data_IF_208131682622
#
_entry.id   IF_208131682622
#
_cell.length_a   1.000
_cell.length_b   1.000
_cell.length_c   1.000
_cell.angle_alpha   90.00
_cell.angle_beta   90.00
_cell.angle_gamma   90.00
#
_symmetry.space_group_name_H-M   'P 1'
#
loop_
_entity.id
_entity.type
_entity.pdbx_description
1 polymer ?
#
# COMPACT_ATOMS: atom_id res chain seq x y z
N UNK A 1 -13.96 -13.51 5.13
CA UNK A 1 -12.64 -13.81 3.71
C UNK A 1 -11.79 -13.87 4.84
N UNK A 2 -11.14 -14.58 4.26
CA UNK A 2 -9.50 -14.72 4.96
C UNK A 2 -8.10 -13.57 4.13
N UNK A 3 -8.18 -12.77 4.82
CA UNK A 3 -7.67 -11.40 4.40
C UNK A 3 -5.74 -11.45 4.64
N UNK A 4 -5.00 -11.65 4.02
CA UNK A 4 -3.47 -11.57 4.10
C UNK A 4 -2.99 -10.35 4.16
N UNK A 5 -2.63 -10.23 5.60
CA UNK A 5 -1.21 -8.89 5.66
C UNK A 5 -0.26 -8.92 5.49
N UNK A 6 0.51 -8.81 4.19
CA UNK A 6 1.85 -8.83 4.36
C UNK A 6 3.01 -7.38 4.80
N UNK A 7 4.12 -7.25 5.48
CA UNK A 7 4.06 -6.42 6.82
C UNK A 7 3.60 -6.56 8.15
N UNK A 8 3.22 -7.25 8.34
CA UNK A 8 2.18 -6.99 9.66
C UNK A 8 2.85 -6.74 11.05
N UNK A 9 4.01 -6.84 10.96
CA UNK A 9 4.73 -6.53 12.11
C UNK A 9 4.74 -4.54 12.23
N UNK A 10 5.61 -4.40 10.72
CA UNK A 10 5.20 -3.04 10.60
C UNK A 10 3.86 -1.83 11.10
N UNK A 11 4.49 -0.64 11.35
CA UNK A 11 3.28 0.32 12.31
C UNK A 11 1.69 0.27 11.41
N UNK A 12 2.32 0.59 10.27
CA UNK A 12 0.82 0.03 9.31
C UNK A 12 0.23 -1.29 9.36
N UNK A 13 0.94 -1.94 9.42
CA UNK A 13 0.34 -3.55 9.56
C UNK A 13 -0.37 -4.07 10.68
N UNK A 14 0.47 -3.79 12.01
CA UNK A 14 -0.50 -3.86 12.85
C UNK A 14 -1.63 -2.98 13.05
N UNK A 15 -1.43 -1.92 12.87
CA UNK A 15 -2.85 -0.75 12.68
C UNK A 15 -4.19 -1.84 11.83
N UNK A 16 -3.46 -2.00 10.69
CA UNK A 16 -4.34 -3.19 9.66
C UNK A 16 -5.28 -4.00 10.37
N UNK A 17 -4.20 -5.09 10.90
CA UNK A 17 -4.36 -5.97 11.62
C UNK A 17 -5.37 -5.99 12.91
N UNK A 18 -5.18 -4.84 13.74
CA UNK A 18 -5.71 -4.55 14.98
C UNK A 18 -7.42 -3.84 14.20
N UNK A 19 -7.95 -3.19 13.66
CA UNK A 19 -9.17 -2.90 12.65
C UNK A 19 -9.45 -4.42 11.93
N UNK A 20 -8.94 -5.02 11.06
CA UNK A 20 -9.33 -6.38 10.56
C UNK A 20 -9.98 -7.48 12.03
N UNK A 21 -9.11 -7.52 13.08
CA UNK A 21 -9.94 -8.50 14.25
C UNK A 21 -11.09 -7.72 14.84
N UNK A 22 -11.61 -6.53 14.44
CA UNK A 22 -12.87 -5.82 15.02
C UNK A 22 -13.99 -6.78 13.88
N UNK A 23 -13.56 -6.78 13.33
CA UNK A 23 -14.26 -7.36 11.88
C UNK A 23 -14.84 -8.86 11.80
N UNK A 24 -15.52 -9.50 11.14
CA UNK A 24 -15.47 -11.08 10.65
C UNK A 24 -14.91 -11.62 9.92
N UNK A 25 -13.91 -11.19 9.76
CA UNK A 25 -12.66 -11.40 8.55
C UNK A 25 -11.62 -12.61 9.67
N UNK A 26 -11.11 -13.26 9.05
CA UNK A 26 -10.21 -14.00 9.38
C UNK A 26 -8.27 -13.31 8.81
N UNK A 27 -7.58 -13.34 9.60
CA UNK A 27 -6.45 -12.63 9.31
C UNK A 27 -5.30 -13.51 9.07
N UNK A 28 -4.35 -13.42 8.14
CA UNK A 28 -3.11 -13.80 8.70
C UNK A 28 -2.03 -13.09 7.80
N UNK A 29 -0.98 -13.34 9.06
CA UNK A 29 0.22 -12.09 9.31
C UNK A 29 1.30 -12.77 8.25
N UNK A 30 1.62 -11.75 7.58
CA UNK A 30 3.32 -12.04 7.23
C UNK A 30 4.42 -11.02 7.30
N UNK A 31 5.06 -11.87 7.72
CA UNK A 31 5.68 -10.92 7.69
C UNK A 31 7.63 -11.96 8.17
N UNK A 32 8.80 -11.51 7.55
CA UNK A 32 9.93 -11.87 7.95
C UNK A 32 10.15 -12.09 9.16
N UNK A 33 9.78 -11.03 9.95
CA UNK A 33 10.72 -11.37 11.31
C UNK A 33 9.64 -12.36 12.11
N UNK A 34 8.36 -13.22 11.64
CA UNK A 34 7.91 -14.10 11.92
C UNK A 34 8.88 -15.18 11.98
N UNK A 35 9.06 -16.48 12.56
CA UNK A 35 9.25 -17.75 12.89
C UNK A 35 8.44 -18.93 12.30
N UNK A 36 8.78 -19.82 11.34
CA UNK A 36 7.94 -21.07 11.08
C UNK A 36 6.72 -21.72 12.43
N UNK A 37 7.54 -21.59 13.22
CA UNK A 37 7.09 -22.16 14.45
C UNK A 37 5.49 -21.52 15.20
N UNK A 38 5.73 -20.05 14.86
CA UNK A 38 4.90 -19.28 15.39
C UNK A 38 3.42 -19.78 14.11
N UNK A 39 3.45 -20.56 13.06
CA UNK A 39 2.26 -21.14 12.69
C UNK A 39 1.12 -21.80 13.55
N UNK A 40 0.64 -20.91 13.34
CA UNK A 40 -1.09 -22.02 14.61
C UNK A 40 -0.84 -21.42 16.19
N UNK A 41 0.15 -20.71 16.60
CA UNK A 41 0.11 -20.03 18.04
C UNK A 41 -1.08 -19.80 18.61
N UNK A 42 -1.78 -20.33 19.32
CA UNK A 42 -2.97 -20.09 19.95
C UNK A 42 -3.28 -18.89 20.70
N UNK A 43 -1.96 -17.63 20.87
CA UNK A 43 -2.21 -16.69 21.97
C UNK A 43 -3.46 -15.61 20.64
N UNK A 44 -3.54 -15.53 19.20
CA UNK A 44 -4.33 -14.83 18.62
C UNK A 44 -5.50 -15.40 18.07
N UNK A 45 -6.81 -15.62 18.85
CA UNK A 45 -7.89 -16.23 17.93
C UNK A 45 -8.32 -15.69 16.32
N UNK A 46 -8.13 -16.41 15.49
CA UNK A 46 -8.35 -16.15 14.08
C UNK A 46 -7.22 -15.64 13.20
N UNK A 47 -5.68 -15.65 13.81
CA UNK A 47 -4.56 -15.07 13.16
C UNK A 47 -3.82 -16.18 12.71
N UNK A 48 -3.56 -16.42 11.54
CA UNK A 48 -2.52 -17.45 11.07
C UNK A 48 -1.81 -16.37 10.48
N UNK A 49 0.02 -17.09 11.08
CA UNK A 49 1.36 -16.34 11.04
C UNK A 49 2.20 -17.12 10.26
N UNK A 50 3.24 -16.43 8.83
CA UNK A 50 4.14 -16.57 8.34
C UNK A 50 5.22 -16.01 7.81
N UNK A 51 6.48 -16.64 7.92
CA UNK A 51 7.19 -15.79 7.67
C UNK A 51 7.36 -15.15 6.00
N UNK A 52 6.78 -15.84 5.22
CA UNK A 52 6.69 -15.13 3.88
C UNK A 52 4.97 -15.72 3.09
N UNK A 53 5.01 -15.40 1.97
CA UNK A 53 3.68 -15.78 1.43
C UNK A 53 4.08 -17.30 0.61
N UNK A 54 5.18 -17.79 0.65
CA UNK A 54 5.63 -18.63 0.35
C UNK A 54 5.37 -19.81 0.87
N UNK A 55 5.35 -19.74 2.09
CA UNK A 55 5.00 -20.71 3.54
C UNK A 55 3.69 -20.86 3.75
N UNK A 56 2.82 -20.36 3.16
CA UNK A 56 1.34 -20.25 3.35
C UNK A 56 0.58 -21.55 3.31
N UNK A 57 -0.18 -22.51 4.30
CA UNK A 57 -0.49 -23.52 3.48
C UNK A 57 -1.77 -23.80 3.13
N UNK A 58 -2.70 -22.76 2.97
CA UNK A 58 -4.09 -21.57 2.59
C UNK A 58 -3.70 -20.28 2.10
N UNK A 59 -4.46 -20.29 0.87
CA UNK A 59 -4.46 -19.21 0.16
C UNK A 59 -5.48 -18.42 0.42
N UNK A 60 -4.91 -17.18 0.90
CA UNK A 60 -5.79 -15.94 1.30
C UNK A 60 -6.83 -15.91 0.11
N UNK A 61 -7.89 -14.97 0.35
CA UNK A 61 -9.39 -14.64 -0.31
C UNK A 61 -8.71 -12.79 -1.23
N UNK A 62 -7.49 -12.26 -0.32
CA UNK A 62 -7.37 -10.96 -0.67
C UNK A 62 -6.12 -11.11 -0.04
N UNK A 63 -4.95 -10.25 -0.57
CA UNK A 63 -3.38 -9.96 0.16
C UNK A 63 -3.29 -8.55 0.04
N UNK A 64 -3.03 -7.78 0.98
CA UNK A 64 -2.71 -6.22 1.47
C UNK A 64 -1.34 -6.11 1.91
N UNK A 65 -0.60 -5.65 1.22
CA UNK A 65 0.63 -5.43 1.27
C UNK A 65 1.55 -4.16 1.65
N UNK A 66 1.81 -4.02 3.15
CA UNK A 66 2.38 -2.32 3.48
C UNK A 66 3.75 -2.99 3.81
N UNK A 67 4.53 -3.91 3.23
CA UNK A 67 5.44 -4.28 3.88
C UNK A 67 7.04 -3.49 3.09
N UNK A 68 6.99 -2.63 1.74
CA UNK A 68 7.41 -1.62 1.57
C UNK A 68 7.64 -2.20 -0.47
N UNK A 69 8.66 -1.78 -0.65
CA UNK A 69 9.03 -1.78 -2.64
C UNK A 69 9.08 -3.40 -2.62
N UNK A 70 10.42 -4.14 -2.30
CA UNK A 70 10.76 -5.70 -2.67
C UNK A 70 9.43 -6.48 -2.10
N UNK A 71 8.55 -6.40 -0.97
CA UNK A 71 7.65 -6.65 -0.60
C UNK A 71 6.68 -7.30 -2.06
N UNK A 72 6.26 -5.84 -2.19
CA UNK A 72 4.90 -5.32 -2.83
C UNK A 72 5.38 -5.78 -4.55
N UNK A 73 6.85 -6.63 -5.02
CA UNK A 73 6.97 -7.24 -6.12
C UNK A 73 6.88 -8.74 -5.82
N UNK A 74 7.45 -9.29 -5.13
CA UNK A 74 7.02 -10.37 -4.60
C UNK A 74 5.41 -10.88 -4.28
N UNK A 75 4.58 -9.80 -3.75
CA UNK A 75 3.17 -10.00 -3.28
C UNK A 75 2.61 -10.41 -4.59
N UNK A 76 2.82 -8.99 -5.76
CA UNK A 76 2.68 -9.14 -7.13
C UNK A 76 2.50 -10.53 -7.55
N UNK A 77 3.61 -11.18 -8.05
CA UNK A 77 4.26 -11.84 -8.60
C UNK A 77 3.15 -13.14 -7.55
N UNK A 78 2.97 -14.06 -6.77
CA UNK A 78 2.59 -14.21 -5.49
C UNK A 78 0.65 -14.50 -6.13
N UNK A 79 0.56 -13.01 -6.28
CA UNK A 79 -1.32 -12.57 -6.54
C UNK A 79 -1.69 -13.13 -7.72
N UNK A 80 -0.18 -12.87 -8.92
CA UNK A 80 -0.84 -13.61 -10.57
C UNK A 80 -0.65 -15.05 -10.84
N UNK A 81 0.60 -15.44 -9.67
CA UNK A 81 0.42 -17.04 -9.70
C UNK A 81 -1.08 -17.95 -9.18
N UNK A 82 -1.71 -17.17 -8.15
CA UNK A 82 -2.78 -17.74 -7.59
C UNK A 82 -4.51 -17.10 -7.87
N UNK A 83 -4.42 -16.10 -8.77
CA UNK A 83 -4.90 -15.45 -9.37
C UNK A 83 -5.49 -14.63 -8.08
N UNK A 84 -5.39 -13.91 -7.12
CA UNK A 84 -5.67 -12.87 -6.14
C UNK A 84 -5.47 -12.06 -6.07
N UNK A 85 -6.86 -11.34 -5.93
CA UNK A 85 -6.47 -9.63 -5.28
C UNK A 85 -5.60 -8.73 -4.77
N UNK A 86 -4.76 -8.21 -5.15
CA UNK A 86 -3.61 -7.67 -4.30
C UNK A 86 -3.88 -6.03 -4.20
N UNK A 87 -4.16 -6.02 -2.76
CA UNK A 87 -3.97 -4.28 -2.57
C UNK A 87 -2.40 -3.77 -2.14
N UNK A 88 -1.74 -2.86 -2.76
CA UNK A 88 -0.28 -2.43 -2.53
C UNK A 88 -0.78 -1.28 -1.86
N UNK A 89 -0.48 -0.80 -0.56
CA UNK A 89 -0.20 0.59 0.16
C UNK A 89 0.85 0.78 0.66
N UNK A 90 2.10 0.24 0.45
CA UNK A 90 3.45 0.60 0.56
C UNK A 90 3.93 1.34 -0.52
N UNK A 91 4.92 2.33 -0.42
CA UNK A 91 5.39 3.36 -1.02
C UNK A 91 7.22 2.77 -1.78
N UNK A 92 7.61 4.27 -2.17
CA UNK A 92 9.14 3.71 -2.81
C UNK A 92 9.35 2.55 -4.22
N UNK A 93 8.50 2.29 -4.32
CA UNK A 93 8.73 1.59 -5.71
C UNK A 93 9.14 2.11 -6.85
N UNK A 94 10.37 1.66 -7.20
CA UNK A 94 11.21 2.32 -8.39
C UNK A 94 10.39 1.87 -9.88
N UNK A 95 10.81 2.57 -10.60
CA UNK A 95 9.48 2.44 -12.13
C UNK A 95 10.34 0.52 -12.17
N UNK A 96 11.42 0.28 -12.04
CA UNK A 96 11.57 -1.20 -12.25
C UNK A 96 10.57 -1.95 -11.65
N UNK A 97 10.56 -1.78 -10.31
CA UNK A 97 9.25 -2.40 -9.45
C UNK A 97 7.67 -2.34 -10.07
N UNK A 98 7.72 -1.27 -10.46
CA UNK A 98 5.93 -0.91 -10.93
C UNK A 98 6.04 -1.40 -12.18
N UNK A 99 6.63 -1.79 -13.00
CA UNK A 99 6.90 -2.37 -14.44
C UNK A 99 6.93 -3.92 -13.75
N UNK A 100 7.47 -4.61 -13.07
CA UNK A 100 7.63 -5.80 -12.48
C UNK A 100 5.97 -6.09 -11.95
N UNK A 101 5.17 -4.93 -11.43
CA UNK A 101 3.86 -5.00 -10.68
C UNK A 101 2.95 -5.25 -12.35
N UNK A 102 2.89 -4.01 -12.59
CA UNK A 102 2.17 -4.01 -13.69
C UNK A 102 2.28 -5.57 -14.97
N UNK A 103 3.33 -6.17 -14.55
CA UNK A 103 3.24 -7.57 -16.01
C UNK A 103 2.64 -8.36 -14.95
N UNK A 104 2.37 -7.97 -13.73
CA UNK A 104 1.68 -9.40 -13.16
C UNK A 104 -0.17 -8.75 -13.31
N UNK A 105 -0.29 -7.57 -13.72
CA UNK A 105 -2.22 -7.46 -13.72
C UNK A 105 -2.83 -7.74 -14.28
N UNK A 106 -2.65 -8.41 -15.81
CA UNK A 106 -3.77 -9.68 -16.75
C UNK A 106 -3.79 -10.54 -15.62
N UNK A 107 -3.19 -10.82 -14.92
CA UNK A 107 -3.36 -12.52 -14.34
C UNK A 107 -4.13 -12.04 -12.67
N UNK A 108 -4.39 -11.05 -12.16
CA UNK A 108 -4.59 -10.45 -11.00
C UNK A 108 -5.28 -9.68 -11.12
N UNK A 109 -6.46 -8.72 -9.77
CA UNK A 109 -6.79 -7.71 -9.97
C UNK A 109 -5.95 -6.57 -8.69
N UNK A 110 -5.09 -5.51 -9.79
CA UNK A 110 -3.91 -4.74 -8.43
C UNK A 110 -4.54 -3.91 -8.30
N UNK A 111 -4.52 -2.76 -6.87
CA UNK A 111 -4.97 -1.63 -6.70
C UNK A 111 -3.43 -1.37 -6.13
N UNK A 112 -2.78 0.08 -6.44
CA UNK A 112 -1.79 0.49 -5.77
C UNK A 112 -2.43 1.71 -5.27
N UNK A 113 -2.54 1.98 -3.62
CA UNK A 113 -3.44 2.98 -3.57
C UNK A 113 -1.52 3.46 -1.99
N UNK A 114 -1.06 4.22 -2.73
CA UNK A 114 0.00 4.60 -1.65
C UNK A 114 -0.31 5.55 -0.74
N UNK A 115 -1.31 6.37 -0.82
CA UNK A 115 -2.21 7.55 0.21
C UNK A 115 -3.65 6.77 0.30
N UNK A 116 -3.66 6.91 1.41
CA UNK A 116 -5.23 6.38 1.71
C UNK A 116 -5.73 7.08 2.64
N UNK A 117 -5.20 8.19 3.29
CA UNK A 117 -5.54 9.32 4.08
C UNK A 117 -7.20 10.08 3.32
N UNK A 118 -8.43 10.17 4.09
CA UNK A 118 -9.73 10.60 3.53
C UNK A 118 -9.63 12.26 3.42
N UNK A 119 -8.51 12.99 4.00
CA UNK A 119 -8.27 14.70 3.86
C UNK A 119 -7.59 14.50 2.73
N UNK A 120 -6.69 13.57 2.40
CA UNK A 120 -6.00 13.95 0.97
C UNK A 120 -6.89 13.54 -0.33
N UNK A 121 -7.77 12.60 -0.15
CA UNK A 121 -8.67 12.17 -1.24
C UNK A 121 -10.00 12.94 -1.28
N UNK A 122 -10.34 14.02 -0.53
CA UNK A 122 -10.97 14.91 -0.60
C UNK A 122 -10.21 16.21 -1.51
N UNK A 123 -9.16 16.79 -1.19
CA UNK A 123 -8.25 17.77 -1.36
C UNK A 123 -8.15 17.08 -3.08
N UNK A 124 -7.66 15.78 -2.99
CA UNK A 124 -7.93 15.54 -4.86
C UNK A 124 -9.22 15.39 -5.64
N UNK A 125 -10.46 15.30 -5.06
CA UNK A 125 -11.36 15.59 -5.11
C UNK A 125 -11.60 17.25 -5.80
N UNK A 126 -11.55 17.83 -4.89
CA UNK A 126 -11.90 19.46 -4.94
C UNK A 126 -10.83 19.92 -6.03
N UNK A 127 -9.34 19.89 -6.34
CA UNK A 127 -8.94 20.04 -7.66
C UNK A 127 -9.39 19.32 -8.56
N UNK A 128 -9.81 18.28 -8.63
CA UNK A 128 -10.70 17.63 -10.00
C UNK A 128 -11.56 18.59 -10.28
N UNK A 129 -12.28 18.94 -9.54
CA UNK A 129 -13.28 20.20 -9.84
C UNK A 129 -13.34 21.13 -10.19
N UNK A 130 -12.03 21.55 -10.43
CA UNK A 130 -11.39 22.99 -10.04
C UNK A 130 -10.61 23.27 -11.40
N UNK A 131 -11.44 24.62 -12.17
CA UNK A 131 -9.86 25.08 -13.17
C UNK A 131 -8.80 26.10 -12.62
N UNK A 132 -7.80 25.61 -12.44
CA UNK A 132 -6.66 26.25 -12.45
C UNK A 132 -5.70 27.01 -13.39
N UNK A 133 -6.13 27.17 -14.53
CA UNK A 133 -5.51 27.90 -15.26
C UNK A 133 -5.41 29.53 -15.06
N UNK A 134 -4.00 29.55 -15.18
CA UNK A 134 -3.44 31.19 -14.70
C UNK A 134 -3.21 31.18 -13.16
N UNK A 135 -3.59 30.38 -12.41
CA UNK A 135 -3.05 30.28 -11.05
C UNK A 135 -1.63 29.89 -11.20
N UNK A 136 -0.54 30.34 -10.75
CA UNK A 136 0.45 29.82 -9.60
C UNK A 136 0.31 29.06 -8.32
N UNK A 137 0.89 27.57 -8.01
CA UNK A 137 0.54 26.57 -6.99
C UNK A 137 2.44 26.59 -6.54
N UNK A 138 2.49 26.40 -5.00
CA UNK A 138 3.63 26.55 -4.56
C UNK A 138 2.74 24.80 -3.49
N UNK A 139 3.55 23.60 -3.56
CA UNK A 139 3.55 22.85 -2.34
C UNK A 139 4.58 22.49 -1.77
N UNK A 140 3.59 23.26 0.12
CA UNK A 140 5.01 23.12 1.22
C UNK A 140 4.74 21.86 1.59
N UNK A 141 5.47 21.15 1.96
CA UNK A 141 5.32 19.62 3.09
C UNK A 141 6.25 19.91 4.06
N UNK A 142 5.71 19.63 5.37
CA UNK A 142 6.39 19.42 6.97
C UNK A 142 6.27 17.91 7.43
N UNK A 143 7.64 17.43 7.67
CA UNK A 143 7.54 16.14 8.11
C UNK A 143 8.81 15.56 8.87
N UNK A 144 8.82 15.28 9.68
CA UNK A 144 9.59 14.26 10.51
C UNK A 144 11.29 14.27 9.92
N UNK A 145 12.09 14.34 10.92
CA UNK A 145 13.85 14.54 10.07
C UNK A 145 13.96 13.08 9.82
N UNK A 146 13.30 11.98 10.06
CA UNK A 146 13.95 10.67 9.12
C UNK A 146 13.42 10.03 7.98
N UNK A 147 11.80 10.64 7.74
CA UNK A 147 11.62 10.84 6.51
C UNK A 147 13.05 10.75 5.10
N UNK A 148 13.04 9.51 4.30
CA UNK A 148 13.54 8.94 3.54
C UNK A 148 13.30 10.06 2.13
N UNK A 149 12.20 10.27 1.65
CA UNK A 149 11.57 10.30 0.48
C UNK A 149 11.41 11.90 0.91
N UNK A 150 11.82 13.03 -0.20
CA UNK A 150 11.43 14.37 -0.62
C UNK A 150 11.28 14.57 -2.35
N UNK A 151 10.30 15.24 -2.64
CA UNK A 151 9.42 15.40 -2.07
C UNK A 151 8.48 13.91 -2.06
N UNK A 152 7.43 13.95 -0.74
CA UNK A 152 6.92 12.78 -0.38
C UNK A 152 6.12 12.56 -1.61
N UNK A 153 5.39 11.03 -1.82
CA UNK A 153 4.44 10.70 -2.96
C UNK A 153 2.90 11.47 -2.62
N UNK A 154 2.92 12.00 -2.13
CA UNK A 154 1.40 12.80 -1.56
C UNK A 154 1.47 13.99 -2.37
N UNK A 155 3.25 14.71 -1.80
CA UNK A 155 3.39 15.97 -2.55
C UNK A 155 3.37 15.45 -4.09
N UNK A 156 4.20 14.77 -4.93
CA UNK A 156 4.04 14.27 -6.49
C UNK A 156 2.32 13.78 -6.88
N UNK A 157 1.88 13.63 -6.06
CA UNK A 157 0.58 13.34 -6.96
C UNK A 157 -0.46 14.72 -6.99
N UNK A 158 -0.23 15.54 -5.36
CA UNK A 158 -1.10 17.10 -5.42
C UNK A 158 -0.76 17.70 -6.64
N UNK A 159 0.90 17.80 -7.05
CA UNK A 159 1.65 18.35 -8.27
C UNK A 159 1.00 17.96 -9.76
N UNK A 160 0.72 16.90 -9.56
CA UNK A 160 0.53 15.93 -10.86
C UNK A 160 -0.85 16.80 -10.94
N UNK A 161 -1.54 16.64 -10.14
CA UNK A 161 -3.51 17.06 -9.94
C UNK A 161 -3.58 18.57 -10.25
N UNK A 162 -2.40 19.64 -9.88
CA UNK A 162 -2.49 20.57 -9.91
C UNK A 162 -2.04 21.10 -11.49
N UNK A 163 -1.06 20.35 -12.10
CA UNK A 163 -0.37 20.42 -13.55
C UNK A 163 -1.63 20.04 -13.74
N UNK A 164 -2.51 18.78 -13.76
CA UNK A 164 -3.35 18.03 -14.70
C UNK A 164 -4.57 19.40 -15.08
N UNK A 165 -4.81 20.09 -13.69
CA UNK A 165 -6.08 21.35 -14.05
C UNK A 165 -5.60 22.64 -14.13
N UNK A 166 -4.36 23.21 -15.01
CA UNK A 166 -3.94 24.01 -15.73
C UNK A 166 -3.08 24.81 -14.69
N UNK A 167 -2.64 24.71 -13.24
CA UNK A 167 -1.76 25.36 -12.83
C UNK A 167 -0.67 25.27 -12.97
N UNK A 168 0.28 26.44 -13.11
CA UNK A 168 1.43 26.53 -13.06
C UNK A 168 2.38 26.30 -11.50
N UNK A 169 2.83 24.64 -11.26
CA UNK A 169 3.56 24.89 -9.82
C UNK A 169 5.07 25.04 -9.89
N UNK A 170 5.49 26.03 -9.43
CA UNK A 170 6.26 27.28 -9.46
C UNK A 170 7.40 26.51 -8.00
N UNK A 171 6.82 25.80 -7.11
CA UNK A 171 7.87 24.97 -6.24
C UNK A 171 7.09 23.92 -5.73
N UNK A 172 7.55 22.29 -5.22
CA UNK A 172 7.06 21.23 -4.45
C UNK A 172 8.74 21.27 -3.43
N UNK A 173 8.33 21.54 -1.99
CA UNK A 173 9.39 21.54 -1.24
C UNK A 173 9.09 21.21 0.44
#
# INVERSE_FOLDING_TARGET
MLVCVVGSEGKMGQALVGALKTTKDRVMCVDRVLSSDEIGSREIPNCLKAPSLKSLKVLPNVVIDVGGSKSSVESAKFCALNHLPLLIMSTGQSKIDRARIKVCAPKCPILMAPNTSRGVGLILKMLSASDLSGFDAAIVETHHQNKKDNPSGTAIMLEKKLKARGANVVSVS
#
